data_IF_057661384980
#
_entry.id   IF_057661384980
#
_cell.length_a   1.000
_cell.length_b   1.000
_cell.length_c   1.000
_cell.angle_alpha   90.00
_cell.angle_beta   90.00
_cell.angle_gamma   90.00
#
_symmetry.space_group_name_H-M   'P 1'
#
loop_
_entity.id
_entity.type
_entity.pdbx_description
1 polymer ?
#
# COMPACT_ATOMS: atom_id res chain seq x y z
N UNK A 1 -42.66 37.29 -24.86
CA UNK A 1 -42.25 35.81 -23.54
C UNK A 1 -40.88 36.17 -24.27
N UNK A 2 -40.22 36.37 -23.55
CA UNK A 2 -38.69 35.74 -23.77
C UNK A 2 -37.77 35.64 -22.47
N UNK A 3 -37.69 34.48 -21.90
CA UNK A 3 -37.57 34.79 -20.24
C UNK A 3 -36.44 33.59 -20.45
N UNK A 4 -35.71 33.33 -21.13
CA UNK A 4 -35.19 31.84 -21.02
C UNK A 4 -33.60 31.86 -21.25
N UNK A 5 -33.13 33.57 -21.64
CA UNK A 5 -31.75 33.39 -22.07
C UNK A 5 -30.89 34.69 -21.54
N UNK A 6 -31.31 35.32 -20.30
CA UNK A 6 -30.59 36.16 -19.61
C UNK A 6 -29.13 35.70 -18.29
N UNK A 7 -30.22 34.10 -18.04
CA UNK A 7 -29.24 33.77 -17.13
C UNK A 7 -28.01 33.04 -17.65
N UNK A 8 -27.65 32.79 -19.21
CA UNK A 8 -26.84 32.00 -20.14
C UNK A 8 -25.67 33.05 -19.96
N UNK A 9 -26.30 34.49 -20.81
CA UNK A 9 -25.22 35.45 -21.17
C UNK A 9 -24.27 36.60 -19.58
N UNK A 10 -25.35 36.81 -18.70
CA UNK A 10 -24.90 36.66 -17.35
C UNK A 10 -23.26 36.19 -16.96
N UNK A 11 -23.66 34.77 -16.88
CA UNK A 11 -22.76 33.77 -16.29
C UNK A 11 -21.37 33.78 -17.63
N UNK A 12 -21.59 34.13 -19.01
CA UNK A 12 -20.09 34.56 -19.36
C UNK A 12 -19.28 35.26 -19.56
N UNK A 13 -19.93 36.59 -19.40
CA UNK A 13 -19.52 37.93 -19.14
C UNK A 13 -18.83 38.08 -17.73
N UNK A 14 -19.37 37.52 -16.59
CA UNK A 14 -18.62 37.53 -15.82
C UNK A 14 -17.72 36.53 -15.45
N UNK A 15 -17.08 35.88 -16.37
CA UNK A 15 -15.77 34.58 -15.90
C UNK A 15 -14.94 36.16 -15.89
N UNK A 16 -14.50 35.71 -15.38
CA UNK A 16 -13.08 36.85 -14.82
C UNK A 16 -12.08 36.09 -15.92
N UNK A 17 -11.22 36.90 -16.48
CA UNK A 17 -10.06 36.71 -16.78
C UNK A 17 -8.88 36.43 -16.66
N UNK A 18 -9.12 36.02 -15.26
CA UNK A 18 -8.34 35.59 -14.76
C UNK A 18 -7.97 34.31 -15.20
N UNK A 19 -6.63 34.07 -15.76
CA UNK A 19 -5.95 32.69 -16.08
C UNK A 19 -6.85 31.32 -15.03
N UNK A 20 -7.10 30.50 -15.34
CA UNK A 20 -7.42 29.37 -14.10
C UNK A 20 -6.14 28.64 -13.71
N UNK A 21 -6.28 29.12 -12.52
CA UNK A 21 -4.64 28.16 -11.87
C UNK A 21 -5.12 26.88 -11.62
N UNK A 22 -4.57 25.92 -12.56
CA UNK A 22 -4.59 24.64 -12.22
C UNK A 22 -4.27 24.13 -11.15
N UNK A 23 -5.49 23.95 -10.33
CA UNK A 23 -4.97 23.23 -8.73
C UNK A 23 -4.81 21.34 -8.57
N UNK A 24 -3.63 21.11 -8.69
CA UNK A 24 -3.31 19.62 -8.32
C UNK A 24 -4.23 19.14 -7.20
N UNK A 25 -3.54 19.95 -6.19
CA UNK A 25 -4.57 19.35 -4.70
C UNK A 25 -5.95 19.14 -4.92
N UNK A 26 -6.60 20.09 -5.42
CA UNK A 26 -8.20 20.22 -5.42
C UNK A 26 -8.81 18.68 -6.69
N UNK A 27 -7.83 18.83 -7.61
CA UNK A 27 -7.59 17.47 -8.86
C UNK A 27 -7.71 16.36 -8.26
N UNK A 28 -6.70 15.98 -7.47
CA UNK A 28 -6.42 14.72 -6.54
C UNK A 28 -7.43 14.70 -5.63
N UNK A 29 -7.74 15.62 -4.94
CA UNK A 29 -8.83 15.45 -3.91
C UNK A 29 -10.70 14.50 -4.70
N UNK A 30 -10.77 15.50 -5.69
CA UNK A 30 -11.92 14.86 -6.52
C UNK A 30 -11.87 13.64 -7.06
N UNK A 31 -10.53 13.46 -7.70
CA UNK A 31 -10.26 11.94 -8.34
C UNK A 31 -9.95 10.87 -7.15
N UNK A 32 -9.49 11.40 -5.97
CA UNK A 32 -9.81 10.00 -4.99
C UNK A 32 -11.03 10.08 -4.69
N UNK A 33 -12.17 10.93 -4.33
CA UNK A 33 -13.63 10.83 -4.44
C UNK A 33 -13.65 9.63 -5.54
N UNK A 34 -13.88 10.20 -6.64
CA UNK A 34 -14.20 9.16 -7.31
C UNK A 34 -13.70 7.99 -7.82
N UNK A 35 -12.13 7.65 -7.17
CA UNK A 35 -12.15 6.19 -6.78
C UNK A 35 -12.28 5.31 -6.05
N UNK A 36 -12.70 6.14 -4.96
CA UNK A 36 -13.66 5.80 -3.30
C UNK A 36 -14.89 5.13 -4.04
N UNK A 37 -15.34 5.79 -4.86
CA UNK A 37 -16.73 5.39 -5.35
C UNK A 37 -16.69 4.12 -6.32
N UNK A 38 -16.47 3.87 -6.72
CA UNK A 38 -15.96 2.64 -8.03
C UNK A 38 -16.25 1.36 -7.65
N UNK A 39 -17.12 0.93 -7.86
CA UNK A 39 -17.42 -0.86 -7.67
C UNK A 39 -15.71 -1.62 -7.46
N UNK A 40 -15.66 -2.43 -6.72
CA UNK A 40 -14.37 -3.63 -6.72
C UNK A 40 -13.84 -3.98 -7.50
N UNK A 41 -15.43 -4.55 -8.96
CA UNK A 41 -14.82 -5.43 -9.79
C UNK A 41 -14.80 -4.69 -11.09
N UNK A 42 -14.86 -3.29 -10.94
CA UNK A 42 -14.70 -2.15 -11.90
C UNK A 42 -12.77 -1.84 -11.94
N UNK A 43 -12.74 -1.42 -10.23
CA UNK A 43 -11.26 -0.86 -9.97
C UNK A 43 -10.37 -1.91 -10.02
N UNK A 44 -10.70 -3.24 -10.18
CA UNK A 44 -9.63 -4.04 -10.22
C UNK A 44 -9.63 -4.47 -11.88
N UNK A 45 -10.00 -4.25 -12.47
CA UNK A 45 -10.25 -3.94 -14.15
C UNK A 45 -9.56 -2.73 -14.61
N UNK A 46 -9.89 -1.48 -13.96
CA UNK A 46 -9.13 -0.66 -14.06
C UNK A 46 -7.92 -0.75 -13.71
N UNK A 47 -7.54 -0.84 -12.84
CA UNK A 47 -5.77 -1.05 -12.07
C UNK A 47 -5.12 -1.86 -12.57
N UNK A 48 -5.69 -3.45 -13.29
CA UNK A 48 -5.05 -4.32 -13.91
C UNK A 48 -4.43 -3.61 -15.42
N UNK A 49 -4.99 -2.49 -16.14
CA UNK A 49 -4.27 -1.83 -16.80
C UNK A 49 -3.08 -1.37 -16.83
N UNK A 50 -3.51 -0.46 -15.52
CA UNK A 50 -1.78 0.50 -15.04
C UNK A 50 -0.93 -0.69 -14.49
N UNK A 51 -1.52 -1.53 -13.95
CA UNK A 51 -0.46 -3.44 -13.18
C UNK A 51 0.81 -3.58 -14.79
N UNK A 52 -0.27 -3.84 -16.17
CA UNK A 52 0.44 -3.69 -17.05
C UNK A 52 2.00 -3.34 -17.32
N UNK A 53 0.89 -1.39 -17.15
CA UNK A 53 2.46 -0.79 -17.69
C UNK A 53 3.28 -1.08 -17.04
N UNK A 54 3.01 -1.20 -15.65
CA UNK A 54 4.01 -1.19 -14.62
C UNK A 54 5.01 -2.85 -14.05
N UNK A 55 4.73 -3.82 -15.51
CA UNK A 55 5.50 -4.98 -15.64
C UNK A 55 4.62 -6.06 -14.38
N UNK A 56 3.78 -5.49 -14.36
CA UNK A 56 3.43 -7.10 -12.99
C UNK A 56 1.64 -7.04 -13.49
N UNK A 57 0.99 -8.28 -12.98
CA UNK A 57 -0.22 -8.39 -13.07
C UNK A 57 -0.67 -9.42 -11.94
N UNK A 58 -2.27 -8.95 -11.00
CA UNK A 58 -2.75 -9.57 -9.91
C UNK A 58 -3.81 -10.90 -10.39
N UNK A 59 -3.68 -11.43 -11.66
CA UNK A 59 -4.75 -12.18 -12.31
C UNK A 59 -4.37 -13.93 -11.67
N UNK A 60 -3.30 -13.67 -11.33
CA UNK A 60 -2.65 -15.33 -10.05
C UNK A 60 -2.79 -15.16 -8.64
N UNK A 61 -2.93 -13.81 -8.81
CA UNK A 61 -2.81 -13.42 -6.54
C UNK A 61 -4.28 -13.82 -5.66
N UNK A 62 -3.89 -15.10 -5.52
CA UNK A 62 -4.65 -15.68 -4.52
C UNK A 62 -5.78 -14.73 -4.03
N UNK A 63 -5.91 -13.45 -3.23
CA UNK A 63 -6.59 -12.49 -2.59
C UNK A 63 -6.28 -10.96 -3.75
N UNK A 64 -6.20 -10.93 -5.06
CA UNK A 64 -6.45 -9.79 -5.94
C UNK A 64 -7.33 -8.62 -5.68
N UNK A 65 -8.60 -9.27 -5.21
CA UNK A 65 -9.55 -8.09 -5.32
C UNK A 65 -9.45 -7.64 -3.71
N UNK A 66 -9.44 -8.47 -2.89
CA UNK A 66 -9.24 -7.73 -1.93
C UNK A 66 -7.97 -6.86 -1.51
N UNK A 67 -6.78 -7.23 -2.44
CA UNK A 67 -5.71 -6.15 -2.41
C UNK A 67 -5.82 -4.60 -2.47
N UNK A 68 -6.71 -5.00 -3.61
CA UNK A 68 -6.99 -3.77 -5.11
C UNK A 68 -7.93 -2.96 -3.60
N UNK A 69 -8.96 -3.47 -3.32
CA UNK A 69 -9.65 -2.62 -2.21
C UNK A 69 -9.08 -2.31 -0.59
N UNK A 70 -8.31 -2.82 -0.41
CA UNK A 70 -7.43 -2.25 0.75
C UNK A 70 -6.24 -1.32 0.76
N UNK A 71 -5.88 -1.38 -0.68
CA UNK A 71 -4.99 -0.43 -0.85
C UNK A 71 -5.55 0.70 -2.33
N UNK A 72 -7.08 0.77 -1.65
CA UNK A 72 -7.69 1.96 -2.43
C UNK A 72 -7.42 3.47 -2.35
N UNK A 73 -7.38 3.64 -0.99
CA UNK A 73 -7.56 4.94 -0.52
C UNK A 73 -5.25 4.86 0.14
N UNK A 74 -4.80 4.27 -0.94
CA UNK A 74 -3.18 4.57 -0.89
C UNK A 74 -2.56 5.17 -2.26
N UNK A 75 -3.48 5.95 -2.69
CA UNK A 75 -2.86 6.87 -3.66
C UNK A 75 -3.80 7.86 -4.27
N UNK A 76 -3.90 9.06 -4.70
CA UNK A 76 -4.94 9.72 -5.77
C UNK A 76 -4.97 9.66 -7.18
N UNK A 77 -4.37 8.59 -7.95
CA UNK A 77 -4.59 7.83 -8.99
C UNK A 77 -4.40 6.43 -9.01
N UNK A 78 -4.79 6.14 -9.99
CA UNK A 78 -4.85 4.78 -10.74
C UNK A 78 -3.42 4.00 -10.38
N UNK A 79 -3.08 4.98 -11.19
CA UNK A 79 -0.99 4.43 -11.24
C UNK A 79 -0.22 4.61 -9.76
N UNK A 80 -0.84 5.71 -9.01
CA UNK A 80 -0.26 5.12 -8.10
C UNK A 80 -0.47 4.13 -6.83
N UNK A 81 -1.67 4.15 -7.03
CA UNK A 81 -1.97 2.55 -6.37
C UNK A 81 -1.70 1.54 -6.88
N UNK A 82 -1.59 1.22 -8.14
CA UNK A 82 -0.64 -0.02 -8.99
C UNK A 82 0.51 0.32 -8.32
N UNK A 83 1.44 1.25 -8.50
CA UNK A 83 2.67 1.36 -7.96
C UNK A 83 2.80 0.72 -6.36
N UNK A 84 2.11 1.48 -5.49
CA UNK A 84 1.80 0.96 -4.12
C UNK A 84 1.34 -0.67 -4.17
N UNK A 85 0.49 -1.12 -5.25
CA UNK A 85 0.68 -2.50 -4.61
C UNK A 85 1.54 -3.61 -5.07
N UNK A 86 2.54 -3.08 -6.06
CA UNK A 86 3.37 -3.94 -6.84
C UNK A 86 4.35 -4.57 -5.77
N UNK A 87 4.77 -3.84 -4.54
CA UNK A 87 5.20 -5.18 -3.88
C UNK A 87 4.61 -6.41 -2.68
N UNK A 88 3.66 -6.06 -3.09
CA UNK A 88 3.03 -7.66 -2.92
C UNK A 88 3.02 -8.82 -3.18
N UNK A 89 2.90 -8.17 -4.48
CA UNK A 89 3.35 -9.39 -5.86
C UNK A 89 4.66 -9.86 -6.60
N UNK A 90 5.05 -8.42 -6.70
CA UNK A 90 6.27 -8.69 -7.06
C UNK A 90 7.75 -7.81 -6.38
N UNK A 91 8.87 -8.51 -6.57
CA UNK A 91 10.05 -8.06 -6.25
C UNK A 91 9.94 -6.26 -6.24
N UNK A 92 10.29 -5.54 -5.01
CA UNK A 92 10.98 -4.43 -5.23
C UNK A 92 11.92 -4.13 -5.30
N UNK A 93 12.14 -3.04 -6.13
CA UNK A 93 14.00 -3.26 -6.20
C UNK A 93 14.81 -2.83 -5.16
N UNK A 94 14.57 -1.49 -3.95
CA UNK A 94 15.13 -1.01 -3.19
C UNK A 94 14.48 -0.76 -2.31
N UNK A 95 15.08 -0.34 -1.02
CA UNK A 95 14.33 0.01 0.46
C UNK A 95 14.65 1.64 0.15
N UNK A 96 13.64 2.04 0.75
CA UNK A 96 13.56 3.31 1.11
C UNK A 96 14.53 3.52 1.98
N UNK A 97 15.08 4.60 1.69
CA UNK A 97 16.64 4.59 2.85
C UNK A 97 16.66 5.44 4.01
N UNK A 98 15.22 6.60 4.00
CA UNK A 98 14.89 6.93 5.54
C UNK A 98 13.94 6.06 6.10
N UNK A 99 13.47 4.95 5.66
CA UNK A 99 12.55 4.40 6.22
C UNK A 99 13.59 2.83 6.88
N UNK A 100 14.28 2.48 6.10
CA UNK A 100 15.66 1.96 6.39
C UNK A 100 16.50 2.11 7.63
N UNK A 101 16.83 3.18 7.46
CA UNK A 101 17.99 3.65 8.61
C UNK A 101 16.99 3.63 9.52
N UNK A 102 16.06 4.50 9.78
CA UNK A 102 15.31 4.81 10.83
C UNK A 102 14.36 3.31 11.45
N UNK A 103 14.36 2.72 10.91
CA UNK A 103 13.41 1.14 11.69
C UNK A 103 13.82 0.26 11.05
N UNK A 104 14.76 -0.40 10.66
CA UNK A 104 15.05 -1.60 10.05
C UNK A 104 16.71 -2.21 10.79
N UNK A 105 17.62 -0.96 10.65
CA UNK A 105 18.90 -1.10 11.21
C UNK A 105 18.63 -1.85 12.21
N UNK A 106 18.47 -1.25 13.31
CA UNK A 106 18.24 -2.46 14.96
C UNK A 106 17.08 -3.02 14.91
N UNK A 107 16.72 -3.37 13.79
CA UNK A 107 15.61 -4.64 14.06
C UNK A 107 15.48 -5.86 14.04
N UNK A 108 16.86 -6.77 14.06
CA UNK A 108 16.93 -7.69 14.08
C UNK A 108 16.37 -8.62 15.01
N UNK A 109 15.85 -8.42 16.00
CA UNK A 109 15.54 -9.21 17.03
C UNK A 109 14.04 -9.71 16.86
N UNK A 110 13.23 -8.14 16.30
CA UNK A 110 11.81 -8.18 15.63
C UNK A 110 12.32 -9.82 14.69
N UNK A 111 13.22 -9.30 13.23
CA UNK A 111 12.67 -9.88 11.96
C UNK A 111 13.06 -11.25 12.47
N UNK A 112 13.94 -12.01 13.17
CA UNK A 112 14.33 -13.56 14.14
C UNK A 112 13.31 -13.61 14.46
N UNK A 113 12.64 -13.47 15.45
CA UNK A 113 10.95 -13.51 15.93
C UNK A 113 10.47 -14.58 15.23
N UNK A 114 9.90 -13.33 14.14
CA UNK A 114 8.93 -13.17 12.94
C UNK A 114 9.33 -14.22 11.83
N UNK A 115 10.80 -14.40 11.75
CA UNK A 115 11.02 -15.57 10.69
C UNK A 115 11.01 -17.17 11.44
N UNK A 116 10.81 -17.30 13.05
CA UNK A 116 10.83 -18.25 13.24
C UNK A 116 9.24 -18.45 13.71
N UNK A 117 8.71 -17.64 14.28
CA UNK A 117 6.94 -18.15 14.16
C UNK A 117 6.26 -18.17 12.93
N UNK A 118 6.57 -17.56 11.90
CA UNK A 118 5.78 -17.96 10.72
C UNK A 118 6.61 -18.98 9.70
N UNK A 119 7.76 -19.27 9.79
CA UNK A 119 8.23 -20.59 9.48
C UNK A 119 7.14 -21.82 10.15
N UNK A 120 7.12 -21.47 11.55
CA UNK A 120 6.17 -22.53 12.05
C UNK A 120 4.85 -22.75 11.75
N UNK A 121 3.98 -21.86 11.19
CA UNK A 121 2.88 -21.52 11.15
C UNK A 121 2.18 -22.22 10.06
N UNK A 122 0.98 -22.65 10.65
CA UNK A 122 0.99 -24.06 9.36
C UNK A 122 -0.68 -23.53 8.66
N UNK A 123 -1.71 -22.43 9.62
CA UNK A 123 -2.66 -21.85 8.97
C UNK A 123 -2.17 -20.06 8.46
N UNK A 124 -1.79 -20.32 7.14
CA UNK A 124 -1.74 -18.90 6.85
C UNK A 124 -2.71 -17.97 6.39
N UNK A 125 -3.41 -17.07 7.59
CA UNK A 125 -4.76 -16.44 7.48
C UNK A 125 -4.07 -15.18 8.75
N UNK A 126 -5.08 -14.35 8.16
CA UNK A 126 -4.89 -12.97 8.93
C UNK A 126 -5.31 -13.09 10.96
N UNK A 127 -5.92 -14.33 10.75
CA UNK A 127 -6.38 -14.36 12.78
C UNK A 127 -5.02 -14.83 13.38
N UNK A 128 -4.86 -16.12 12.74
CA UNK A 128 -2.96 -16.44 12.54
C UNK A 128 -1.89 -15.66 13.03
N UNK A 129 -2.01 -15.31 12.27
CA UNK A 129 -0.71 -13.59 11.81
C UNK A 129 -0.69 -12.77 13.29
N UNK A 130 -2.33 -12.21 13.24
CA UNK A 130 -2.47 -11.29 14.51
C UNK A 130 -2.14 -11.89 16.08
N UNK A 131 -2.53 -12.75 15.97
CA UNK A 131 -2.18 -13.78 17.37
C UNK A 131 -0.18 -13.80 17.07
N UNK A 132 0.32 -14.53 16.14
CA UNK A 132 1.50 -13.72 16.29
C UNK A 132 2.33 -12.22 16.58
N UNK A 133 1.36 -11.31 16.25
CA UNK A 133 2.01 -10.02 16.30
C UNK A 133 1.52 -9.31 17.41
N UNK A 134 0.44 -9.95 18.07
CA UNK A 134 0.41 -9.47 19.29
C UNK A 134 1.00 -10.50 20.56
N UNK A 135 2.05 -11.72 20.06
CA UNK A 135 2.93 -12.11 20.64
C UNK A 135 3.74 -11.42 21.53
N UNK A 136 4.59 -11.06 19.74
CA UNK A 136 5.40 -10.38 19.55
C UNK A 136 5.46 -9.55 20.36
N UNK A 137 4.37 -8.31 20.86
CA UNK A 137 4.35 -7.55 21.82
C UNK A 137 4.91 -7.75 23.13
N UNK A 138 4.09 -8.80 23.91
CA UNK A 138 4.84 -9.30 25.36
C UNK A 138 6.25 -10.08 25.07
N UNK A 139 6.35 -10.74 24.13
CA UNK A 139 7.75 -11.67 24.26
C UNK A 139 9.15 -10.76 23.95
N UNK A 140 8.93 -9.64 23.40
CA UNK A 140 10.10 -8.70 23.07
C UNK A 140 9.76 -7.48 23.98
N UNK A 141 8.84 -7.12 24.39
CA UNK A 141 8.60 -6.31 25.27
C UNK A 141 8.54 -4.26 24.87
N UNK A 142 8.17 -5.11 23.13
CA UNK A 142 8.09 -3.57 23.02
C UNK A 142 6.94 -3.13 22.08
N UNK A 143 6.73 -2.11 21.87
CA UNK A 143 5.57 -1.31 21.41
C UNK A 143 5.22 -1.48 19.73
N UNK A 144 4.17 -1.44 19.55
CA UNK A 144 4.34 -1.75 18.24
C UNK A 144 4.53 -1.28 16.80
N UNK A 145 4.89 0.27 17.20
CA UNK A 145 5.53 0.73 15.89
C UNK A 145 7.36 0.03 15.76
N UNK A 146 7.43 0.01 17.06
CA UNK A 146 8.65 -0.53 16.91
C UNK A 146 8.61 -2.13 16.54
N UNK A 147 7.65 -2.92 16.00
CA UNK A 147 7.83 -4.21 15.40
C UNK A 147 6.88 -4.25 14.13
N UNK A 148 5.54 -3.18 13.54
CA UNK A 148 5.34 -3.24 13.01
C UNK A 148 6.11 -2.31 11.68
N UNK A 149 6.79 -1.76 11.68
CA UNK A 149 7.31 -0.18 11.27
C UNK A 149 8.84 -1.16 10.43
N UNK A 150 9.30 -1.70 11.01
CA UNK A 150 10.52 -2.70 10.64
C UNK A 150 10.05 -4.13 9.57
N UNK A 151 8.47 -4.80 9.92
CA UNK A 151 8.14 -5.46 9.21
C UNK A 151 8.24 -5.26 7.82
N UNK A 152 7.02 -3.86 7.99
CA UNK A 152 6.85 -3.58 6.60
C UNK A 152 7.60 -3.05 5.96
N UNK A 153 9.31 -2.30 6.48
CA UNK A 153 10.14 -1.81 5.71
C UNK A 153 10.92 -3.13 4.97
N UNK A 154 10.87 -4.20 5.94
CA UNK A 154 11.72 -5.25 5.56
C UNK A 154 10.44 -6.58 4.35
N UNK A 155 9.41 -5.85 4.31
CA UNK A 155 8.68 -6.96 3.35
C UNK A 155 8.21 -5.87 2.33
N UNK A 156 7.78 -4.35 2.20
CA UNK A 156 7.52 -3.85 1.33
C UNK A 156 8.39 -2.73 0.43
N UNK A 157 9.85 -2.68 1.14
CA UNK A 157 11.02 -1.60 1.24
C UNK A 157 10.43 -0.24 1.85
N UNK A 158 9.22 -0.42 2.61
CA UNK A 158 9.14 0.71 2.84
C UNK A 158 8.16 1.13 4.05
N UNK A 159 7.64 2.07 4.64
CA UNK A 159 7.07 1.99 6.35
C UNK A 159 5.47 2.34 6.02
N UNK A 160 5.20 2.66 4.75
CA UNK A 160 3.76 2.73 4.85
C UNK A 160 2.92 1.77 3.77
N UNK A 161 2.26 1.04 4.77
CA UNK A 161 1.06 0.18 4.41
C UNK A 161 0.25 0.15 4.87
N UNK A 162 -1.24 -0.80 4.33
CA UNK A 162 -2.10 -1.37 5.44
C UNK A 162 -2.07 -1.81 6.81
N UNK A 163 -3.30 -2.55 6.90
CA UNK A 163 -2.78 -3.25 8.54
C UNK A 163 -2.08 -4.28 8.47
N UNK A 164 -1.10 -4.77 9.52
CA UNK A 164 -0.05 -5.45 9.57
C UNK A 164 0.02 -7.12 9.42
N UNK A 165 -1.12 -7.17 9.60
CA UNK A 165 -1.78 -8.80 9.56
C UNK A 165 -2.10 -8.92 8.14
N UNK A 166 -3.10 -7.78 7.53
CA UNK A 166 -3.40 -8.42 6.36
C UNK A 166 -2.02 -7.99 5.56
N UNK A 167 -1.30 -6.95 5.46
CA UNK A 167 -0.02 -7.29 4.79
C UNK A 167 0.65 -8.15 4.47
N UNK A 168 1.33 -9.05 5.57
CA UNK A 168 1.76 -10.06 5.89
C UNK A 168 0.93 -11.53 5.18
N UNK A 169 -0.34 -11.25 5.00
CA UNK A 169 -1.36 -12.37 4.59
C UNK A 169 -1.21 -12.36 3.13
N UNK A 170 -1.37 -10.95 2.88
CA UNK A 170 -1.72 -10.79 1.15
C UNK A 170 -0.18 -10.86 0.47
N UNK A 171 1.14 -11.24 1.59
CA UNK A 171 2.32 -11.69 0.47
C UNK A 171 2.45 -13.38 0.68
N UNK A 172 2.78 -14.08 -0.38
CA UNK A 172 3.14 -15.80 -0.03
C UNK A 172 4.21 -16.16 0.97
N UNK A 173 3.68 -16.99 1.62
CA UNK A 173 4.39 -17.39 3.05
C UNK A 173 6.01 -17.46 2.78
N UNK A 174 6.04 -18.05 1.14
CA UNK A 174 7.77 -18.28 1.48
C UNK A 174 8.57 -17.35 0.93
N UNK A 175 7.20 -16.11 0.18
CA UNK A 175 8.30 -14.71 -0.10
C UNK A 175 8.46 -13.77 1.38
N UNK A 176 7.26 -14.19 2.03
CA UNK A 176 7.55 -13.72 2.88
C UNK A 176 9.30 -13.29 4.03
N UNK A 177 8.70 -14.63 4.08
CA UNK A 177 10.20 -15.57 5.24
C UNK A 177 11.34 -15.36 4.13
N UNK A 178 11.73 -15.20 2.59
CA UNK A 178 12.59 -14.77 2.16
C UNK A 178 12.65 -13.62 2.11
N UNK A 179 12.07 -12.54 2.27
CA UNK A 179 12.37 -11.02 2.22
C UNK A 179 12.42 -11.08 3.51
N UNK A 180 12.32 -12.02 4.86
CA UNK A 180 12.86 -11.26 5.96
C UNK A 180 13.97 -11.86 6.44
N UNK A 181 14.46 -12.92 5.94
CA UNK A 181 15.95 -13.62 5.79
C UNK A 181 16.91 -12.11 4.50
N UNK A 182 16.17 -11.96 3.76
CA UNK A 182 17.20 -10.52 2.75
C UNK A 182 17.69 -9.11 3.54
N UNK A 183 16.18 -9.17 4.52
CA UNK A 183 16.56 -7.96 5.26
C UNK A 183 17.36 -7.93 6.39
N UNK A 184 17.58 -9.32 7.19
CA UNK A 184 18.72 -9.40 7.74
C UNK A 184 20.27 -9.31 7.03
N UNK A 185 20.24 -9.38 5.99
CA UNK A 185 21.23 -9.58 4.97
C UNK A 185 21.82 -7.84 4.87
N UNK A 186 20.81 -7.37 4.40
CA UNK A 186 20.73 -5.93 4.31
C UNK A 186 21.31 -5.18 5.31
N UNK A 187 20.41 -5.25 6.37
CA UNK A 187 20.91 -4.92 8.06
C UNK A 187 22.58 -5.32 8.34
N UNK A 188 23.22 -6.15 7.93
CA UNK A 188 24.57 -7.16 8.14
C UNK A 188 25.50 -6.08 7.05
N UNK A 189 24.89 -5.60 6.32
CA UNK A 189 25.43 -5.42 5.12
C UNK A 189 26.16 -3.84 5.76
N UNK A 190 25.02 -3.07 6.41
CA UNK A 190 25.21 -1.69 6.95
C UNK A 190 26.31 -1.46 8.21
#
# INVERSE_FOLDING_TARGET
IVNGLVGSEMCIRDSQRAGAVFDIERLNFVNQGHIASIEKSELFEMIEVFNKTNDFTLNDHHAAHYLVELCKGSGNTLDEISKFIKPFVAKFDDYNQEDFDKHLINAKPVIDYFIEKLESLDNWNEESIEVIINGAKKDLELPMPKIGLPLRVALLGRAKSPQLNSTIYLIDKEVVIKRLKNSLIAISEC
#
